data_IF_218404840502
#
_entry.id   IF_218404840502
#
_cell.length_a   1.000
_cell.length_b   1.000
_cell.length_c   1.000
_cell.angle_alpha   90.00
_cell.angle_beta   90.00
_cell.angle_gamma   90.00
#
_symmetry.space_group_name_H-M   'P 1'
#
loop_
_entity.id
_entity.type
_entity.pdbx_description
1 polymer ?
#
# COMPACT_ATOMS: atom_id res chain seq x y z
N UNK A 1 16.75 11.39 1.09
CA UNK A 1 17.12 9.69 0.20
C UNK A 1 15.34 10.24 0.73
N UNK A 2 14.44 9.30 -0.16
CA UNK A 2 13.09 9.25 -0.31
C UNK A 2 13.01 8.21 0.72
N UNK A 3 12.20 8.46 2.22
CA UNK A 3 11.34 7.74 2.83
C UNK A 3 10.32 7.01 2.14
N UNK A 4 10.38 6.33 1.33
CA UNK A 4 9.57 5.56 0.98
C UNK A 4 9.90 4.00 0.87
N UNK A 5 8.48 3.50 1.52
CA UNK A 5 8.73 1.97 1.66
C UNK A 5 7.53 1.35 0.70
N UNK A 6 7.39 -0.14 0.60
CA UNK A 6 6.32 -0.99 0.60
C UNK A 6 5.65 -1.40 0.94
N UNK A 7 4.19 -1.28 1.07
CA UNK A 7 3.61 -1.44 2.10
C UNK A 7 1.89 -2.57 1.07
N UNK A 8 1.12 -3.20 1.74
CA UNK A 8 0.58 -4.18 1.39
C UNK A 8 -0.80 -3.56 2.03
N UNK A 9 -1.71 -3.42 1.32
CA UNK A 9 -3.26 -3.33 1.95
C UNK A 9 -4.29 -4.06 1.23
N UNK A 10 -4.68 -4.84 2.37
CA UNK A 10 -5.65 -6.09 2.40
C UNK A 10 -6.95 -5.56 2.79
N UNK A 11 -7.87 -5.29 1.59
CA UNK A 11 -9.03 -5.43 2.31
C UNK A 11 -10.04 -6.68 2.56
N UNK A 12 -10.49 -6.87 3.75
CA UNK A 12 -11.22 -7.52 4.75
C UNK A 12 -12.88 -7.48 4.60
N UNK A 13 -13.45 -6.70 3.50
CA UNK A 13 -15.07 -7.24 3.50
C UNK A 13 -15.55 -8.04 2.61
N UNK A 14 -16.65 -8.08 2.08
CA UNK A 14 -17.65 -9.18 1.41
C UNK A 14 -16.72 -9.97 0.36
N UNK A 15 -16.01 -8.55 -0.34
CA UNK A 15 -15.21 -8.73 -1.66
C UNK A 15 -13.65 -9.18 -1.23
N UNK A 16 -12.48 -10.01 -0.90
CA UNK A 16 -11.70 -9.50 0.16
C UNK A 16 -10.22 -9.34 -1.14
N UNK A 17 -9.67 -8.08 -1.05
CA UNK A 17 -8.45 -8.36 -2.13
C UNK A 17 -7.27 -7.38 -1.41
N UNK A 18 -6.31 -7.51 -2.08
CA UNK A 18 -5.04 -6.76 -1.83
C UNK A 18 -4.20 -6.15 -2.89
N UNK A 19 -3.77 -5.08 -2.52
CA UNK A 19 -2.95 -4.49 -3.99
C UNK A 19 -1.24 -3.88 -2.72
N UNK A 20 -0.47 -3.86 -3.40
CA UNK A 20 0.91 -3.17 -3.38
C UNK A 20 1.35 -1.63 -3.66
N UNK A 21 1.82 -1.11 -2.94
CA UNK A 21 1.73 0.78 -2.94
C UNK A 21 3.06 1.16 -2.32
N UNK A 22 3.70 1.58 -2.98
CA UNK A 22 4.75 2.64 -2.68
C UNK A 22 4.11 3.92 -2.58
N UNK A 23 5.04 3.87 -0.47
CA UNK A 23 4.44 5.33 0.08
C UNK A 23 5.35 5.56 1.17
N UNK A 24 5.06 6.55 1.70
CA UNK A 24 6.03 7.27 2.94
C UNK A 24 5.22 6.68 4.75
N UNK A 25 4.09 6.42 4.09
CA UNK A 25 3.75 5.72 5.66
C UNK A 25 2.29 5.02 5.09
N UNK A 26 1.81 4.21 5.89
CA UNK A 26 0.18 3.43 6.05
C UNK A 26 -0.89 4.35 5.75
N UNK A 27 -0.67 5.51 6.35
CA UNK A 27 -2.04 6.69 5.85
C UNK A 27 -2.38 6.94 4.54
N UNK A 28 -0.98 7.31 3.72
CA UNK A 28 -0.66 7.36 2.57
C UNK A 28 -0.91 6.30 1.80
N UNK A 29 -0.14 4.95 1.80
CA UNK A 29 -0.53 3.75 1.04
C UNK A 29 -2.28 3.32 1.01
N UNK A 30 -2.79 3.56 2.04
CA UNK A 30 -4.37 3.50 2.04
C UNK A 30 -4.65 4.34 0.75
N UNK A 31 -4.99 5.82 1.01
CA UNK A 31 -4.76 7.11 0.36
C UNK A 31 -5.01 6.56 -1.13
N UNK A 32 -3.85 6.39 -1.60
CA UNK A 32 -2.99 5.25 -2.83
C UNK A 32 -3.61 4.41 -3.57
N UNK A 33 -3.68 3.63 -2.64
CA UNK A 33 -4.42 2.33 -3.07
C UNK A 33 -6.13 2.31 -3.42
N UNK A 34 -6.85 3.20 -2.30
CA UNK A 34 -8.23 3.77 -2.66
C UNK A 34 -8.49 4.67 -3.75
N UNK A 35 -7.31 5.24 -4.30
CA UNK A 35 -7.60 6.25 -5.46
C UNK A 35 -7.18 5.19 -6.79
N UNK A 36 -6.68 4.62 -6.82
CA UNK A 36 -6.53 3.49 -7.70
C UNK A 36 -7.59 2.21 -8.20
N UNK A 37 -8.24 2.28 -6.70
CA UNK A 37 -9.03 0.86 -7.16
C UNK A 37 -10.31 1.49 -6.96
N UNK A 38 -11.09 1.76 -8.00
CA UNK A 38 -12.35 2.30 -7.41
C UNK A 38 -13.52 1.35 -7.09
N UNK A 39 -12.88 0.06 -6.17
CA UNK A 39 -13.47 -0.96 -5.50
C UNK A 39 -13.24 -0.45 -3.92
N UNK A 40 -12.52 0.11 -3.53
CA UNK A 40 -12.39 0.43 -2.24
C UNK A 40 -13.11 1.96 -1.92
N UNK A 41 -13.33 2.56 -2.91
CA UNK A 41 -13.83 3.99 -2.69
C UNK A 41 -15.15 4.42 -1.37
N UNK A 42 -15.84 3.04 -1.41
CA UNK A 42 -16.87 2.65 -0.34
C UNK A 42 -16.84 1.87 0.75
N UNK A 43 -15.39 1.65 1.28
CA UNK A 43 -15.07 0.40 2.02
C UNK A 43 -14.60 1.49 3.05
N UNK A 44 -14.85 1.43 3.95
CA UNK A 44 -14.69 2.09 5.22
C UNK A 44 -13.14 1.08 6.13
N UNK A 45 -12.43 2.06 6.38
CA UNK A 45 -11.28 2.11 6.65
C UNK A 45 -10.86 0.55 8.10
N UNK A 46 -12.34 0.43 8.79
CA UNK A 46 -12.13 -0.59 9.51
C UNK A 46 -12.09 -1.76 8.85
N UNK A 47 -12.30 -1.96 7.50
CA UNK A 47 -11.95 -3.32 6.85
C UNK A 47 -11.03 -2.98 5.98
N UNK A 48 -10.08 -2.31 6.44
CA UNK A 48 -8.98 -2.35 5.90
C UNK A 48 -7.82 -2.40 6.71
N UNK A 49 -6.49 -3.04 6.30
CA UNK A 49 -5.81 -3.49 7.41
C UNK A 49 -4.19 -3.06 6.47
N UNK A 50 -3.44 -2.54 6.67
CA UNK A 50 -2.22 -2.01 5.91
C UNK A 50 -1.01 -2.22 6.46
N UNK A 51 -0.21 -2.93 6.10
CA UNK A 51 1.08 -3.36 6.71
C UNK A 51 2.48 -2.87 5.42
N UNK A 52 3.27 -2.65 6.79
CA UNK A 52 4.96 -2.73 5.33
C UNK A 52 5.13 -3.97 5.13
N UNK A 53 5.93 -4.06 4.40
CA UNK A 53 5.89 -5.34 3.82
C UNK A 53 7.71 -5.60 4.02
N UNK A 54 7.48 -6.21 4.91
CA UNK A 54 9.04 -7.53 5.45
C UNK A 54 8.83 -8.90 4.82
N UNK A 55 10.18 -8.66 4.70
CA UNK A 55 11.11 -10.09 4.12
C UNK A 55 12.05 -10.76 4.72
N UNK A 56 12.14 -12.03 5.83
CA UNK A 56 12.73 -12.06 6.92
C UNK A 56 14.40 -12.49 5.98
N UNK A 57 15.15 -11.64 5.95
CA UNK A 57 16.77 -11.73 5.91
C UNK A 57 17.37 -10.82 4.72
N UNK A 58 15.96 -10.07 4.06
CA UNK A 58 15.83 -8.76 3.20
C UNK A 58 15.77 -7.30 3.08
N UNK A 59 16.85 -6.45 2.96
CA UNK A 59 16.04 -5.27 2.84
C UNK A 59 15.69 -4.80 1.12
N UNK A 60 14.54 -4.13 1.52
CA UNK A 60 13.80 -3.59 0.25
C UNK A 60 14.37 -2.24 -0.28
N UNK A 61 14.63 -1.70 -1.06
CA UNK A 61 15.15 -0.56 -1.52
C UNK A 61 14.10 0.31 -3.00
N UNK A 62 12.97 1.37 -2.08
CA UNK A 62 12.56 1.30 -3.02
C UNK A 62 12.99 3.05 -4.02
N UNK A 63 13.29 2.75 -5.17
CA UNK A 63 13.75 3.88 -6.10
C UNK A 63 12.96 4.47 -6.94
N UNK A 64 12.58 5.62 -7.01
CA UNK A 64 11.89 6.14 -8.01
C UNK A 64 13.09 6.48 -9.45
N UNK A 65 12.41 6.26 -10.47
CA UNK A 65 12.86 5.73 -11.59
C UNK A 65 12.82 6.95 -12.19
N UNK A 66 13.96 7.64 -12.13
CA UNK A 66 14.21 8.99 -13.32
C UNK A 66 14.20 8.64 -14.28
N UNK A 67 12.96 9.59 -14.72
CA UNK A 67 12.38 8.92 -16.06
C UNK A 67 13.52 9.32 -17.64
N UNK A 68 13.29 8.53 -18.49
CA UNK A 68 13.72 8.80 -19.51
C UNK A 68 13.53 9.62 -20.56
#
# INVERSE_FOLDING_TARGET
>A
MSDLRLYVVCHLGEIPCWGLVVARNPAEAFLKCTKETNLLQRESRENCKVEEVQIEGYEILVKEKSGS
#
